data_IF_072778730058
#
_entry.id   IF_072778730058
#
_cell.length_a   1.000
_cell.length_b   1.000
_cell.length_c   1.000
_cell.angle_alpha   90.00
_cell.angle_beta   90.00
_cell.angle_gamma   90.00
#
_symmetry.space_group_name_H-M   'P 1'
#
loop_
_entity.id
_entity.type
_entity.pdbx_description
1 polymer ?
#
# COMPACT_ATOMS: atom_id res chain seq x y z
N UNK A 1 -34.57 -5.58 8.21
CA UNK A 1 -33.84 -4.58 8.78
C UNK A 1 -32.60 -4.29 10.00
N UNK A 2 -33.20 -4.96 11.65
CA UNK A 2 -32.26 -4.94 12.33
C UNK A 2 -30.99 -5.96 12.15
N UNK A 3 -31.11 -7.29 11.29
CA UNK A 3 -29.84 -8.02 11.30
C UNK A 3 -29.07 -7.73 10.64
N UNK A 4 -29.46 -7.01 9.77
CA UNK A 4 -27.90 -6.34 8.50
C UNK A 4 -27.49 -5.60 9.09
N UNK A 5 -27.81 -4.56 10.22
CA UNK A 5 -27.13 -3.44 10.84
C UNK A 5 -26.27 -3.91 11.88
N UNK A 6 -26.88 -5.22 12.50
CA UNK A 6 -25.80 -5.99 13.45
C UNK A 6 -24.54 -6.09 12.94
N UNK A 7 -24.72 -7.03 11.68
CA UNK A 7 -24.03 -7.81 10.48
C UNK A 7 -23.14 -6.38 10.26
N UNK A 8 -23.37 -5.52 9.72
CA UNK A 8 -22.55 -4.46 9.47
C UNK A 8 -21.52 -3.54 10.65
N UNK A 9 -22.00 -3.26 12.04
CA UNK A 9 -21.63 -2.99 12.94
C UNK A 9 -20.56 -3.91 13.32
N UNK A 10 -20.37 -5.29 12.96
CA UNK A 10 -19.67 -6.00 13.64
C UNK A 10 -18.33 -5.74 12.89
N UNK A 11 -18.92 -5.84 10.97
CA UNK A 11 -17.74 -5.41 10.28
C UNK A 11 -17.21 -4.24 10.07
N UNK A 12 -18.08 -3.31 10.91
CA UNK A 12 -17.19 -2.06 10.89
C UNK A 12 -16.19 -1.86 12.12
N UNK A 13 -16.70 -2.06 13.32
CA UNK A 13 -15.41 -2.42 14.14
C UNK A 13 -14.72 -3.72 13.31
N UNK A 14 -14.32 -4.76 12.92
CA UNK A 14 -13.79 -5.44 12.21
C UNK A 14 -12.91 -4.79 11.51
N UNK A 15 -13.10 -3.73 10.42
CA UNK A 15 -12.67 -2.95 9.62
C UNK A 15 -11.79 -2.11 10.58
N UNK A 16 -12.42 -1.19 11.56
CA UNK A 16 -12.15 -0.60 12.45
C UNK A 16 -10.40 -1.07 13.01
N UNK A 17 -10.88 -2.24 13.74
CA UNK A 17 -9.82 -3.31 14.46
C UNK A 17 -8.80 -3.25 13.57
N UNK A 18 -8.55 -3.77 12.30
CA UNK A 18 -7.54 -4.19 11.42
C UNK A 18 -6.56 -2.76 10.93
N UNK A 19 -7.43 -1.33 10.94
CA UNK A 19 -7.08 -0.47 10.39
C UNK A 19 -6.59 0.70 11.44
N UNK A 20 -6.80 0.64 12.43
CA UNK A 20 -6.43 1.40 13.49
C UNK A 20 -5.23 1.11 14.20
N UNK A 21 -4.87 -0.29 14.19
CA UNK A 21 -3.52 -1.18 14.74
C UNK A 21 -2.52 -1.46 13.97
N UNK A 22 -2.87 -1.27 12.81
CA UNK A 22 -1.72 -1.37 11.65
C UNK A 22 -1.82 -0.61 10.21
N UNK A 23 -0.69 -0.33 9.93
CA UNK A 23 -0.40 0.50 8.75
C UNK A 23 -1.05 -0.44 7.48
N UNK A 24 -1.93 0.16 6.80
CA UNK A 24 -2.53 -0.41 5.95
C UNK A 24 -1.61 -0.48 4.33
N UNK A 25 -1.23 0.86 4.45
CA UNK A 25 -0.04 0.87 2.88
C UNK A 25 1.22 1.27 3.56
N UNK A 26 2.27 0.44 2.90
CA UNK A 26 3.56 0.45 3.10
C UNK A 26 4.55 1.30 2.26
N UNK A 27 3.65 1.40 1.23
CA UNK A 27 4.18 2.55 0.34
C UNK A 27 2.45 2.35 -0.87
N UNK A 28 2.92 3.53 -1.16
CA UNK A 28 2.33 3.80 -2.61
C UNK A 28 2.54 3.87 -3.83
N UNK A 29 1.55 3.13 -4.95
CA UNK A 29 2.02 2.30 -5.98
C UNK A 29 1.84 3.22 -7.49
N UNK A 30 0.98 4.44 -6.99
CA UNK A 30 0.52 5.70 -7.91
C UNK A 30 1.81 6.02 -8.67
N UNK A 31 1.49 6.37 -10.00
CA UNK A 31 2.29 7.28 -10.54
C UNK A 31 2.73 8.91 -9.85
N UNK A 32 3.12 9.38 -9.18
CA UNK A 32 3.18 10.71 -8.63
C UNK A 32 3.53 11.81 -9.48
N UNK A 33 4.36 11.11 -10.88
CA UNK A 33 4.58 12.62 -12.18
C UNK A 33 3.02 12.51 -13.22
N UNK A 34 2.45 11.82 -12.52
CA UNK A 34 0.97 11.71 -13.46
C UNK A 34 0.26 13.16 -12.95
N UNK A 35 0.20 13.02 -11.25
CA UNK A 35 -0.01 14.15 -10.41
C UNK A 35 0.33 15.18 -10.84
N UNK A 36 1.52 15.09 -10.66
CA UNK A 36 2.28 16.96 -10.57
C UNK A 36 2.36 17.53 -12.24
N UNK A 37 2.22 16.56 -13.05
CA UNK A 37 1.82 16.90 -14.72
C UNK A 37 0.54 17.59 -14.39
N UNK A 38 -0.74 16.99 -13.61
CA UNK A 38 -2.00 17.56 -13.67
C UNK A 38 -2.30 18.49 -12.89
N UNK A 39 -1.99 18.41 -11.87
CA UNK A 39 -2.03 19.31 -10.64
C UNK A 39 -1.01 20.55 -11.09
N UNK A 40 -0.08 20.46 -11.86
CA UNK A 40 1.21 21.82 -12.15
C UNK A 40 1.45 22.67 -10.61
N UNK A 41 1.87 21.50 -9.88
CA UNK A 41 2.26 22.11 -8.40
C UNK A 41 3.54 23.12 -8.53
N UNK A 42 3.33 23.90 -7.55
CA UNK A 42 4.53 25.24 -7.65
C UNK A 42 4.80 25.44 -6.48
N UNK A 43 5.45 26.65 -6.40
CA UNK A 43 5.70 27.54 -5.04
C UNK A 43 4.43 27.90 -4.02
N UNK A 44 3.27 28.25 -4.79
CA UNK A 44 1.86 29.11 -4.56
C UNK A 44 1.53 27.81 -3.91
N UNK A 45 1.79 26.52 -4.20
CA UNK A 45 0.49 25.61 -3.94
C UNK A 45 0.86 25.58 -2.49
N UNK A 46 -1.28 24.99 -1.94
CA UNK A 46 -1.31 24.58 -0.94
C UNK A 46 -1.84 23.10 -0.97
N UNK A 47 -1.35 22.36 -0.68
CA UNK A 47 -2.12 20.98 -1.05
C UNK A 47 -2.32 20.03 0.51
N UNK A 48 -3.85 19.44 0.31
CA UNK A 48 -4.02 18.70 1.22
C UNK A 48 -4.50 17.21 0.82
N UNK A 49 -4.05 15.90 1.67
CA UNK A 49 -4.00 15.05 0.73
C UNK A 49 -4.58 13.96 1.68
N UNK A 50 -4.45 12.68 1.61
CA UNK A 50 -4.83 11.56 2.71
C UNK A 50 -3.12 11.27 2.15
N UNK A 51 -2.86 10.81 3.27
CA UNK A 51 -1.34 10.99 4.07
C UNK A 51 -0.82 9.23 3.15
N UNK A 52 -1.79 8.20 3.72
CA UNK A 52 -1.67 6.98 3.00
C UNK A 52 0.00 6.31 3.11
N UNK A 53 0.52 5.81 2.37
CA UNK A 53 2.25 5.26 2.65
C UNK A 53 3.37 6.65 2.57
N UNK A 54 2.77 7.90 2.64
CA UNK A 54 3.45 9.29 2.41
C UNK A 54 4.25 9.27 1.34
N UNK A 55 4.36 8.55 0.48
CA UNK A 55 5.66 8.91 -0.77
C UNK A 55 5.26 9.43 -1.65
N UNK A 56 3.55 10.03 -2.01
CA UNK A 56 3.71 10.90 -2.89
C UNK A 56 3.65 12.24 -2.34
N UNK A 57 3.11 12.60 -1.15
CA UNK A 57 3.63 13.57 -0.14
C UNK A 57 4.86 14.31 -0.76
N UNK A 58 5.88 13.22 -0.17
CA UNK A 58 6.91 13.81 -0.44
C UNK A 58 7.78 13.58 -1.81
N UNK A 59 7.42 12.98 -2.50
CA UNK A 59 7.69 12.99 -4.34
C UNK A 59 7.16 14.39 -4.58
N UNK A 60 6.02 15.00 -4.61
CA UNK A 60 5.41 16.85 -4.58
C UNK A 60 6.13 17.44 -3.75
N UNK A 61 7.16 17.22 -3.31
CA UNK A 61 7.97 18.41 -2.29
C UNK A 61 9.50 18.58 -3.72
N UNK A 62 9.07 18.03 -4.21
CA UNK A 62 10.30 17.88 -5.44
C UNK A 62 10.08 19.36 -6.69
N UNK A 63 8.67 19.85 -6.43
CA UNK A 63 7.91 21.05 -6.80
C UNK A 63 8.32 21.99 -6.25
N UNK A 64 8.70 22.13 -4.43
CA UNK A 64 8.92 23.28 -4.06
C UNK A 64 7.51 23.82 -3.68
N UNK A 65 6.30 22.92 -3.50
CA UNK A 65 5.46 23.83 -2.98
C UNK A 65 5.48 24.11 -2.19
N UNK A 66 4.42 25.81 -1.50
CA UNK A 66 4.25 25.91 -0.41
C UNK A 66 4.29 25.47 0.84
N UNK A 67 3.09 24.73 0.92
CA UNK A 67 2.82 23.23 1.68
C UNK A 67 2.29 22.23 1.07
N UNK A 68 1.97 21.20 2.34
CA UNK A 68 1.61 19.69 1.98
C UNK A 68 1.02 19.31 3.37
N UNK A 69 -0.41 19.45 3.29
CA UNK A 69 -1.15 18.68 4.41
C UNK A 69 -1.47 17.49 4.42
N UNK A 70 -0.53 16.26 4.75
CA UNK A 70 -0.54 15.18 4.76
C UNK A 70 -1.80 14.41 6.02
N UNK A 71 -2.94 13.91 5.93
CA UNK A 71 -4.02 14.23 6.70
C UNK A 71 -4.87 12.68 6.64
N UNK A 72 -4.58 11.62 7.84
CA UNK A 72 -5.18 9.95 7.52
C UNK A 72 -6.17 10.02 8.90
N UNK A 73 -6.94 8.98 8.66
CA UNK A 73 -7.53 8.44 9.34
C UNK A 73 -7.07 7.24 10.36
N UNK A 74 -5.75 7.06 9.88
CA UNK A 74 -5.07 6.05 10.32
C UNK A 74 -3.84 6.81 10.90
N UNK A 75 -3.81 7.37 11.68
CA UNK A 75 -2.39 8.28 12.36
C UNK A 75 -0.85 7.30 12.49
N UNK A 76 -1.21 5.67 12.15
CA UNK A 76 0.23 4.84 11.70
C UNK A 76 0.42 5.00 10.42
N UNK A 77 -0.20 6.09 9.35
CA UNK A 77 -0.03 6.41 7.85
C UNK A 77 0.65 7.56 8.08
N UNK A 78 0.37 8.52 8.98
CA UNK A 78 1.69 9.70 9.40
C UNK A 78 2.79 9.28 10.23
N UNK A 79 2.37 8.37 11.02
CA UNK A 79 4.05 7.47 11.76
C UNK A 79 4.63 7.32 10.39
N UNK A 80 4.55 6.84 9.51
CA UNK A 80 5.38 6.15 8.29
C UNK A 80 5.66 7.58 7.34
N UNK A 81 4.83 8.16 7.25
CA UNK A 81 5.62 9.52 6.90
C UNK A 81 6.45 10.24 7.32
N UNK A 82 6.53 10.27 8.96
CA UNK A 82 7.41 10.73 9.84
C UNK A 82 8.90 9.94 10.06
N UNK A 83 8.79 8.40 9.91
CA UNK A 83 9.49 7.73 9.79
C UNK A 83 10.72 7.95 8.35
N UNK A 84 10.12 8.02 7.53
CA UNK A 84 10.78 8.77 6.05
C UNK A 84 11.15 9.85 5.99
N UNK A 85 10.90 11.04 6.96
CA UNK A 85 10.94 12.06 6.93
C UNK A 85 12.39 12.61 7.81
N UNK A 86 12.18 11.38 8.93
CA UNK A 86 13.31 11.36 9.76
C UNK A 86 14.30 10.85 8.88
N UNK A 87 14.40 9.82 7.69
CA UNK A 87 15.93 9.58 7.73
C UNK A 87 16.21 10.36 6.47
N UNK A 88 15.14 11.14 5.53
CA UNK A 88 15.63 11.54 4.91
C UNK A 88 16.23 13.33 5.15
N UNK A 89 15.70 13.70 6.39
CA UNK A 89 16.10 15.04 7.49
C UNK A 89 18.07 14.36 7.96
N UNK A 90 17.82 13.33 7.91
CA UNK A 90 19.44 12.67 8.72
C UNK A 90 20.45 12.54 6.91
N UNK A 91 19.91 12.86 6.07
CA UNK A 91 20.95 13.35 4.73
C UNK A 91 21.42 11.76 4.58
N UNK A 92 20.61 10.86 4.34
CA UNK A 92 21.07 9.37 4.02
C UNK A 92 20.76 8.66 3.44
N UNK A 93 21.02 8.55 2.12
CA UNK A 93 19.93 8.05 1.02
C UNK A 93 20.40 6.26 1.10
N UNK A 94 21.23 5.89 1.87
CA UNK A 94 21.73 4.54 1.63
C UNK A 94 21.01 3.69 2.85
N UNK A 95 20.39 4.67 3.59
CA UNK A 95 19.58 4.63 5.00
C UNK A 95 18.19 4.20 4.61
N UNK A 96 17.81 5.08 3.78
CA UNK A 96 16.55 5.62 3.51
C UNK A 96 15.92 4.29 1.99
N UNK A 97 17.29 3.73 1.28
CA UNK A 97 17.07 2.59 0.45
C UNK A 97 17.42 1.47 1.36
N UNK A 98 18.11 1.19 1.92
CA UNK A 98 18.14 0.13 3.15
C UNK A 98 16.35 -0.20 3.39
N UNK A 99 16.02 0.80 4.26
CA UNK A 99 14.54 0.99 4.89
C UNK A 99 13.65 -0.27 3.92
N UNK A 100 13.41 1.25 2.85
CA UNK A 100 12.40 1.34 1.86
C UNK A 100 12.44 0.63 0.31
N UNK A 101 13.99 0.18 -0.09
CA UNK A 101 14.24 0.09 -1.23
C UNK A 101 14.48 -1.38 -1.14
N UNK A 102 15.39 -1.66 0.15
CA UNK A 102 15.31 -3.16 0.30
C UNK A 102 14.18 -3.80 1.42
N UNK A 103 13.71 -2.72 2.03
CA UNK A 103 12.38 -3.51 2.79
C UNK A 103 13.12 -3.96 4.03
N UNK A 104 14.81 -4.17 4.43
CA UNK A 104 15.51 -4.56 5.74
C UNK A 104 16.86 -3.85 5.61
N UNK A 105 16.85 -3.74 7.06
CA UNK A 105 18.17 -3.12 7.16
C UNK A 105 18.83 -3.67 8.59
N UNK A 106 20.04 -4.32 8.91
CA UNK A 106 20.75 -5.33 9.96
C UNK A 106 20.73 -4.36 10.73
N UNK A 107 21.03 -3.05 10.72
CA UNK A 107 21.17 -1.33 11.48
C UNK A 107 19.77 -1.18 11.94
N UNK A 108 18.80 -1.57 11.81
CA UNK A 108 17.13 -0.96 11.82
C UNK A 108 17.36 -0.31 13.03
N UNK A 109 17.48 -1.24 14.12
CA UNK A 109 17.12 -0.98 15.69
C UNK A 109 18.29 0.37 16.22
N UNK A 110 19.24 -0.03 15.73
CA UNK A 110 20.60 1.18 16.25
C UNK A 110 20.17 1.96 15.68
N UNK A 111 20.05 2.20 14.15
CA UNK A 111 19.51 3.57 13.17
C UNK A 111 18.55 3.98 13.86
N UNK A 112 17.61 3.54 14.17
CA UNK A 112 16.02 4.48 14.70
C UNK A 112 16.17 5.03 16.38
N UNK A 113 16.85 4.05 17.10
CA UNK A 113 17.27 4.74 18.53
C UNK A 113 17.87 5.71 18.42
N UNK A 114 19.08 5.90 17.78
CA UNK A 114 20.49 6.80 17.60
C UNK A 114 19.92 8.08 16.80
N UNK A 115 19.25 7.86 15.81
CA UNK A 115 19.20 8.78 14.88
C UNK A 115 17.40 9.31 15.06
N UNK A 116 16.82 8.38 14.51
CA UNK A 116 15.56 8.93 13.92
C UNK A 116 14.42 9.07 15.06
N UNK A 117 14.58 8.29 15.83
CA UNK A 117 13.27 8.32 17.22
C UNK A 117 13.01 9.57 17.73
N UNK A 118 14.37 10.53 18.17
CA UNK A 118 13.66 12.07 18.64
C UNK A 118 13.16 12.88 17.26
N UNK A 119 13.48 12.48 16.16
CA UNK A 119 12.99 13.21 15.09
C UNK A 119 11.93 13.59 14.91
N UNK A 120 10.71 12.50 15.35
CA UNK A 120 8.98 12.29 15.14
C UNK A 120 8.42 12.74 16.47
N UNK A 121 7.15 13.19 16.25
CA UNK A 121 6.52 13.28 17.20
C UNK A 121 6.03 12.10 17.86
N UNK A 122 5.94 12.32 19.62
CA UNK A 122 5.56 11.43 20.34
C UNK A 122 4.51 10.05 19.70
N UNK A 123 3.90 10.10 19.56
CA UNK A 123 3.39 9.29 19.10
C UNK A 123 3.35 8.43 17.81
N UNK A 124 4.32 9.29 16.53
CA UNK A 124 4.85 8.23 15.78
C UNK A 124 5.99 7.61 16.48
N UNK A 125 6.73 7.85 17.20
CA UNK A 125 8.01 7.37 18.02
C UNK A 125 7.49 6.08 18.57
N UNK A 126 6.13 6.42 19.73
CA UNK A 126 5.51 5.04 20.29
C UNK A 126 5.00 4.08 19.31
N UNK A 127 4.39 4.29 18.01
CA UNK A 127 4.34 3.18 17.19
C UNK A 127 5.61 2.87 17.31
N UNK A 128 6.49 3.23 16.03
CA UNK A 128 7.54 2.79 15.53
C UNK A 128 8.70 2.01 16.78
N UNK A 129 8.56 2.80 18.04
CA UNK A 129 9.09 1.68 19.06
C UNK A 129 8.68 -0.03 19.17
N UNK A 130 7.37 -0.08 18.67
CA UNK A 130 7.09 -1.28 18.70
C UNK A 130 6.99 -1.87 17.86
N UNK A 131 7.39 -1.31 16.35
CA UNK A 131 7.19 -1.95 15.31
C UNK A 131 8.46 -1.63 14.09
N UNK A 132 9.19 -1.08 14.50
CA UNK A 132 10.58 -1.13 13.91
C UNK A 132 11.39 -2.17 13.12
N UNK A 133 10.99 -3.39 14.19
CA UNK A 133 11.19 -4.83 13.98
C UNK A 133 10.89 -5.03 12.52
N UNK A 134 10.25 -4.79 11.98
CA UNK A 134 9.31 -4.65 10.66
C UNK A 134 10.62 -4.31 9.74
N UNK A 135 12.08 -4.01 10.20
CA UNK A 135 12.85 -3.51 8.81
C UNK A 135 13.84 -4.49 9.53
N UNK A 136 14.11 -4.95 10.45
CA UNK A 136 15.23 -5.74 10.70
C UNK A 136 15.56 -7.27 10.06
N UNK A 137 14.46 -7.83 9.26
CA UNK A 137 14.85 -9.37 8.21
C UNK A 137 14.78 -10.19 9.26
N UNK A 138 14.39 -10.20 10.63
CA UNK A 138 14.46 -11.72 11.76
C UNK A 138 13.14 -12.27 11.59
N UNK A 139 11.99 -11.51 11.07
CA UNK A 139 11.01 -12.16 10.81
C UNK A 139 10.83 -13.61 10.06
N UNK A 140 10.40 -14.75 10.34
CA UNK A 140 10.77 -16.39 9.69
C UNK A 140 10.03 -16.09 8.24
N UNK A 141 9.06 -15.33 7.93
CA UNK A 141 8.01 -15.61 7.07
C UNK A 141 8.03 -14.25 6.48
N UNK A 142 7.90 -13.21 6.94
CA UNK A 142 7.54 -11.79 6.31
C UNK A 142 8.90 -10.78 6.57
N UNK A 143 10.15 -11.19 6.14
CA UNK A 143 11.51 -10.57 6.01
C UNK A 143 12.07 -9.07 5.89
N UNK A 144 10.66 -8.73 5.30
CA UNK A 144 10.50 -7.38 4.18
C UNK A 144 9.74 -6.26 4.35
N UNK A 145 9.78 -5.17 4.56
CA UNK A 145 9.09 -4.16 5.09
C UNK A 145 7.51 -4.43 4.35
N UNK A 146 7.82 -4.92 2.61
CA UNK A 146 6.53 -5.02 1.51
C UNK A 146 5.82 -6.20 1.84
N UNK A 147 6.00 -6.49 2.88
CA UNK A 147 4.48 -7.72 3.63
C UNK A 147 4.56 -6.99 4.97
N UNK A 148 4.89 -6.03 5.42
CA UNK A 148 3.98 -5.23 6.84
C UNK A 148 2.69 -4.76 6.39
N UNK A 149 2.00 -4.42 7.16
CA UNK A 149 0.70 -3.63 6.82
C UNK A 149 -0.24 -4.12 5.89
N UNK A 150 -2.04 -4.09 5.99
CA UNK A 150 -2.69 -5.00 5.37
C UNK A 150 -2.60 -5.47 3.74
N UNK A 151 -2.29 -4.28 3.33
CA UNK A 151 -2.09 -4.66 1.97
C UNK A 151 -0.60 -5.38 1.69
N UNK A 152 0.21 -4.87 2.24
CA UNK A 152 1.77 -5.82 2.72
C UNK A 152 1.20 -7.61 2.67
N UNK A 153 0.28 -7.74 3.70
CA UNK A 153 -0.52 -8.90 4.19
C UNK A 153 -0.75 -9.71 3.01
N UNK A 154 -1.88 -8.90 2.16
CA UNK A 154 -2.41 -9.11 1.33
C UNK A 154 -1.40 -9.81 0.36
N UNK A 155 -0.33 -8.86 -0.21
CA UNK A 155 0.34 -9.20 -1.37
C UNK A 155 1.27 -10.38 -1.22
N UNK A 156 1.74 -10.23 0.51
CA UNK A 156 2.57 -12.28 0.88
C UNK A 156 1.99 -12.77 0.32
N UNK A 157 0.44 -13.05 1.09
CA UNK A 157 -0.61 -14.30 0.10
C UNK A 157 -0.98 -14.28 -1.32
N UNK A 158 -0.76 -13.17 -1.53
CA UNK A 158 -0.70 -13.46 -2.90
C UNK A 158 0.52 -14.27 -3.42
N UNK A 159 1.40 -13.40 -3.52
CA UNK A 159 2.73 -13.97 -3.83
C UNK A 159 2.61 -15.90 -3.16
N UNK A 160 2.51 -16.36 -2.23
CA UNK A 160 2.07 -17.20 -1.78
C UNK A 160 0.92 -18.24 -3.00
N UNK A 161 0.03 -17.99 -3.17
CA UNK A 161 -0.97 -18.07 -4.29
C UNK A 161 -0.94 -18.07 -5.57
N UNK A 162 0.58 -17.29 -6.15
CA UNK A 162 1.24 -17.35 -7.39
C UNK A 162 2.48 -18.58 -6.75
N UNK A 163 2.63 -18.60 -6.08
CA UNK A 163 4.41 -19.91 -6.07
C UNK A 163 3.60 -21.39 -6.25
N UNK A 164 2.07 -21.41 -5.09
CA UNK A 164 1.13 -22.43 -5.80
C UNK A 164 1.27 -22.56 -7.36
N UNK A 165 1.32 -22.15 -8.42
CA UNK A 165 0.66 -21.71 -9.96
C UNK A 165 1.79 -21.51 -10.64
N UNK A 166 2.42 -22.55 -10.93
CA UNK A 166 3.85 -22.50 -11.58
C UNK A 166 3.57 -21.52 -13.17
N UNK A 167 2.62 -22.06 -13.65
CA UNK A 167 1.96 -21.43 -14.85
C UNK A 167 1.91 -19.77 -14.69
N UNK A 168 1.59 -19.78 -13.71
CA UNK A 168 0.61 -18.26 -13.62
C UNK A 168 1.98 -17.49 -12.80
N UNK A 169 2.60 -18.30 -12.09
CA UNK A 169 3.76 -17.23 -11.70
C UNK A 169 5.11 -16.91 -12.86
N UNK A 170 5.00 -17.47 -13.68
CA UNK A 170 5.89 -17.81 -14.62
C UNK A 170 5.63 -16.39 -15.77
N UNK A 171 4.24 -16.47 -16.07
CA UNK A 171 3.57 -15.24 -17.42
C UNK A 171 3.80 -14.45 -16.15
N UNK A 172 3.30 -14.08 -15.05
CA UNK A 172 3.78 -13.12 -13.90
C UNK A 172 5.49 -12.55 -14.00
N UNK A 173 6.48 -13.22 -13.79
CA UNK A 173 7.81 -12.82 -14.21
C UNK A 173 7.72 -12.36 -15.52
N UNK A 174 7.61 -12.70 -16.62
CA UNK A 174 7.30 -12.57 -17.99
C UNK A 174 6.90 -10.94 -18.51
N UNK A 175 5.14 -11.06 -17.56
CA UNK A 175 4.72 -9.69 -17.77
C UNK A 175 5.76 -8.79 -17.48
N UNK A 176 6.41 -8.80 -15.81
CA UNK A 176 6.92 -8.00 -15.67
C UNK A 176 8.52 -7.65 -16.07
N UNK A 177 8.87 -8.50 -17.12
CA UNK A 177 10.39 -8.28 -17.87
C UNK A 177 9.82 -7.88 -19.26
N UNK A 178 8.67 -7.95 -19.58
CA UNK A 178 8.30 -7.40 -21.10
C UNK A 178 8.86 -6.51 -21.48
N UNK A 179 9.41 -6.52 -22.85
CA UNK A 179 10.27 -5.53 -23.38
C UNK A 179 9.29 -4.55 -24.10
N UNK A 180 8.22 -4.90 -24.80
CA UNK A 180 7.14 -3.97 -25.54
C UNK A 180 5.83 -3.87 -24.60
N UNK A 181 5.17 -3.19 -24.73
CA UNK A 181 3.39 -3.34 -24.31
C UNK A 181 2.81 -4.66 -25.15
N UNK A 182 3.26 -4.80 -26.38
CA UNK A 182 2.84 -5.74 -27.20
C UNK A 182 3.21 -7.04 -26.86
N UNK A 183 4.05 -7.52 -25.96
CA UNK A 183 4.66 -8.41 -25.40
C UNK A 183 3.64 -8.38 -24.58
N UNK A 184 3.66 -7.33 -23.69
CA UNK A 184 3.24 -7.19 -22.49
C UNK A 184 1.94 -7.91 -22.82
N UNK A 185 1.04 -7.23 -23.43
CA UNK A 185 -0.51 -7.44 -23.36
C UNK A 185 -0.45 -8.99 -23.61
N UNK A 186 0.13 -9.76 -25.08
CA UNK A 186 -0.26 -11.29 -25.18
C UNK A 186 0.42 -11.78 -23.70
N UNK A 187 1.09 -11.61 -23.33
CA UNK A 187 1.47 -12.18 -22.11
C UNK A 187 0.18 -11.85 -21.16
N UNK A 188 -0.23 -11.17 -20.68
CA UNK A 188 -1.87 -10.63 -20.04
C UNK A 188 -2.59 -11.83 -20.38
N UNK A 189 -3.20 -11.44 -21.96
CA UNK A 189 -3.75 -12.35 -22.29
C UNK A 189 -3.73 -14.03 -21.72
N UNK A 190 -2.81 -14.10 -21.46
CA UNK A 190 -1.97 -15.81 -21.38
C UNK A 190 -2.61 -15.93 -20.07
N UNK A 191 -2.83 -14.14 -18.95
CA UNK A 191 -2.12 -14.70 -17.76
C UNK A 191 -3.57 -14.34 -16.90
N UNK A 192 -4.25 -14.00 -17.73
CA UNK A 192 -5.53 -13.01 -17.06
C UNK A 192 -6.66 -14.43 -16.80
N UNK A 193 -6.77 -15.16 -17.07
CA UNK A 193 -8.05 -15.91 -16.86
C UNK A 193 -7.54 -17.37 -15.74
N UNK A 194 -6.38 -16.94 -15.58
CA UNK A 194 -5.03 -18.16 -14.29
C UNK A 194 -5.35 -17.09 -13.37
N UNK A 195 -5.65 -15.64 -13.00
CA UNK A 195 -5.48 -14.61 -11.84
C UNK A 195 -6.83 -14.61 -11.89
N UNK A 196 -8.25 -14.33 -12.54
CA UNK A 196 -9.40 -14.12 -12.78
C UNK A 196 -10.00 -14.84 -12.67
N UNK A 197 -10.11 -16.30 -12.11
CA UNK A 197 -10.52 -17.06 -12.20
C UNK A 197 -11.87 -17.14 -11.39
N UNK A 198 -12.54 -17.90 -11.17
CA UNK A 198 -13.89 -18.02 -10.57
C UNK A 198 -13.46 -17.75 -9.17
N UNK A 199 -12.60 -18.71 -8.44
CA UNK A 199 -12.57 -18.36 -7.19
C UNK A 199 -11.56 -17.26 -6.85
N UNK A 200 -11.05 -16.58 -7.36
CA UNK A 200 -10.73 -15.10 -7.33
C UNK A 200 -11.57 -14.32 -7.35
N UNK A 201 -12.31 -14.48 -8.13
CA UNK A 201 -13.39 -13.22 -8.53
C UNK A 201 -14.60 -13.03 -7.83
N UNK A 202 -15.00 -14.31 -6.78
CA UNK A 202 -15.50 -14.78 -5.89
C UNK A 202 -15.28 -13.98 -4.53
N UNK A 203 -13.56 -14.07 -4.64
CA UNK A 203 -12.91 -13.57 -3.44
C UNK A 203 -12.93 -11.82 -2.94
N UNK A 204 -12.57 -11.84 -4.40
CA UNK A 204 -12.95 -10.40 -4.53
C UNK A 204 -13.75 -9.28 -4.36
N UNK A 205 -15.32 -10.04 -4.76
CA UNK A 205 -16.47 -9.66 -4.03
C UNK A 205 -16.32 -9.56 -2.77
N UNK A 206 -15.63 -9.92 -2.00
CA UNK A 206 -15.62 -9.97 -0.43
C UNK A 206 -15.40 -8.69 0.48
N UNK A 207 -16.27 -8.78 1.52
CA UNK A 207 -16.26 -7.12 2.12
C UNK A 207 -14.35 -7.45 2.59
N UNK A 208 -13.92 -8.45 3.53
CA UNK A 208 -12.96 -8.33 4.17
C UNK A 208 -11.72 -8.24 3.70
N UNK A 209 -11.96 -8.56 2.07
CA UNK A 209 -10.79 -8.38 0.90
C UNK A 209 -10.84 -7.31 0.66
N UNK A 210 -11.49 -6.59 0.45
CA UNK A 210 -11.54 -5.04 0.23
C UNK A 210 -11.01 -4.21 1.14
N UNK A 211 -11.33 -4.44 2.78
CA UNK A 211 -10.90 -4.06 3.73
C UNK A 211 -9.24 -4.51 3.82
N UNK A 212 -8.77 -5.53 3.66
CA UNK A 212 -7.28 -5.95 3.66
C UNK A 212 -6.61 -5.33 2.50
N UNK A 213 -7.42 -3.69 1.57
CA UNK A 213 -7.18 -3.50 0.46
C UNK A 213 -6.94 -1.75 0.88
N UNK A 214 -7.56 -1.45 1.76
CA UNK A 214 -8.14 -0.76 2.34
C UNK A 214 -9.08 0.24 1.60
N UNK A 215 -9.86 -0.53 1.05
CA UNK A 215 -10.79 -0.04 0.50
C UNK A 215 -12.22 0.25 1.44
N UNK A 216 -12.51 1.40 1.06
CA UNK A 216 -13.69 1.49 2.19
C UNK A 216 -14.83 0.84 1.49
N UNK A 217 -15.96 0.46 2.53
CA UNK A 217 -17.26 0.01 2.33
C UNK A 217 -18.26 1.01 1.25
N UNK A 218 -18.42 2.19 1.63
CA UNK A 218 -18.88 2.78 0.60
C UNK A 218 -18.11 2.95 -1.02
N UNK A 219 -16.95 2.62 -0.84
CA UNK A 219 -15.78 2.99 -2.11
C UNK A 219 -16.41 1.53 -2.95
N UNK A 220 -16.56 0.31 -2.12
CA UNK A 220 -16.97 -0.59 -2.74
C UNK A 220 -18.25 -1.08 -3.00
N UNK A 221 -19.65 -0.22 -2.23
CA UNK A 221 -20.61 -0.48 -2.39
C UNK A 221 -20.90 0.44 -3.56
N UNK A 222 -20.43 1.65 -3.99
CA UNK A 222 -20.20 2.47 -5.28
C UNK A 222 -20.03 1.47 -6.48
N UNK A 223 -18.67 0.92 -6.65
CA UNK A 223 -18.53 0.19 -7.26
C UNK A 223 -19.33 -1.08 -7.75
N UNK A 224 -20.04 -1.96 -6.52
CA UNK A 224 -20.85 -2.61 -6.79
C UNK A 224 -22.40 -2.46 -7.39
N UNK A 225 -22.85 -1.15 -7.23
CA UNK A 225 -23.47 -0.53 -8.28
C UNK A 225 -23.81 0.10 -9.23
N UNK A 226 -22.57 0.63 -9.34
CA UNK A 226 -22.52 1.24 -10.61
C UNK A 226 -21.55 0.34 -11.66
N UNK A 227 -21.32 -0.89 -11.52
CA UNK A 227 -20.41 -1.52 -12.49
C UNK A 227 -20.96 -2.79 -12.58
N UNK A 228 -21.90 -3.22 -13.92
CA UNK A 228 -21.72 -4.75 -13.73
C UNK A 228 -20.97 -5.77 -13.65
N UNK A 229 -21.73 -6.80 -13.01
CA UNK A 229 -20.02 -7.52 -12.46
C UNK A 229 -20.01 -7.36 -11.52
N UNK A 230 -19.50 -6.53 -10.61
CA UNK A 230 -19.14 -5.77 -9.16
C UNK A 230 -18.00 -5.47 -9.20
N UNK A 231 -16.88 -5.07 -8.67
CA UNK A 231 -15.86 -5.07 -7.69
C UNK A 231 -14.80 -6.13 -9.02
N UNK A 232 -14.84 -7.05 -8.82
CA UNK A 232 -14.27 -8.45 -9.72
C UNK A 232 -14.36 -7.78 -11.33
N UNK A 233 -15.14 -7.57 -11.44
CA UNK A 233 -15.18 -6.95 -13.14
C UNK A 233 -14.76 -5.79 -13.69
N UNK A 234 -15.07 -4.41 -12.23
CA UNK A 234 -14.30 -3.35 -12.40
C UNK A 234 -13.25 -3.81 -12.42
N UNK A 235 -12.21 -4.36 -11.28
CA UNK A 235 -11.04 -4.99 -11.55
C UNK A 235 -10.19 -5.27 -12.52
N UNK A 236 -10.83 -6.50 -13.49
CA UNK A 236 -10.96 -7.31 -14.64
C UNK A 236 -10.40 -5.89 -15.97
N UNK A 237 -11.25 -5.33 -15.90
CA UNK A 237 -11.70 -4.12 -16.82
C UNK A 237 -10.65 -2.94 -16.95
N UNK A 238 -10.04 -2.50 -15.59
CA UNK A 238 -9.02 -1.90 -14.98
C UNK A 238 -7.79 -2.48 -15.37
N UNK A 239 -7.34 -3.72 -15.27
CA UNK A 239 -6.03 -4.32 -15.96
C UNK A 239 -5.59 -4.61 -17.48
N UNK A 240 -6.90 -4.54 -18.52
CA UNK A 240 -6.51 -4.10 -19.49
C UNK A 240 -6.67 -3.21 -20.16
N UNK A 241 -6.95 -1.73 -19.50
CA UNK A 241 -6.59 -0.33 -19.63
C UNK A 241 -5.32 0.21 -19.53
#
# INVERSE_FOLDING_TARGET
>A
MKFNDAVNRLRDKLFSSIHSNNLIYNTCWEDPRVDRYLLEIDERSNIVMITSAGCNALDYLLDNPERINCIDVNPRQNALLELKRAIIKCKRFETLFEFFGKGTSVRALSTYEKYLRARMSKDAAEFWDRRIEYFTGNAQNKKTFYYRGTAGEFAWLFGKYLLARPKAYTLTRQLLSAKSLEEQRQIYDDLEPRLMNKLTKWLMNRHLTMALLGVPRSQKKLISESYPGGMAAYISESLRR
#
